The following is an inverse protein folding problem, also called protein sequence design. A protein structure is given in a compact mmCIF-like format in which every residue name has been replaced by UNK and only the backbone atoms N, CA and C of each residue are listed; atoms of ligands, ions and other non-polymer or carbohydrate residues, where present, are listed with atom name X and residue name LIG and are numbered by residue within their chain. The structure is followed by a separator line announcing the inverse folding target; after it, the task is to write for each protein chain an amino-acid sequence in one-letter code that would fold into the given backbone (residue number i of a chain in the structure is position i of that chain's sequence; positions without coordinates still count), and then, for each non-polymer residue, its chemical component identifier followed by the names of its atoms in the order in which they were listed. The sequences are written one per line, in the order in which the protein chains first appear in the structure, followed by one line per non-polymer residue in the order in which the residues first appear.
data_IF_963866767802
#
_entry.id   IF_963866767802
#
_cell.length_a   1.000
_cell.length_b   1.000
_cell.length_c   1.000
_cell.angle_alpha   90.00
_cell.angle_beta   90.00
_cell.angle_gamma   90.00
#
_symmetry.space_group_name_H-M   'P 1'
#
loop_
_entity.id
_entity.type
_entity.pdbx_description
1 polymer ?
#
# COMPACT_ATOMS: atom_id res chain seq x y z
N UNK A 1 3.97 -16.98 -7.55
CA UNK A 1 2.42 -15.49 -7.91
C UNK A 1 1.87 -16.24 -6.59
N UNK A 2 1.62 -14.56 -5.75
CA UNK A 2 0.86 -14.33 -5.00
C UNK A 2 -0.08 -14.28 -4.89
N UNK A 3 -1.05 -15.47 -4.45
CA UNK A 3 -2.55 -15.55 -4.33
C UNK A 3 -3.46 -14.05 -3.54
N UNK A 4 -4.76 -14.55 -4.32
CA UNK A 4 -5.38 -12.91 -3.37
C UNK A 4 -5.76 -13.43 -1.77
N UNK A 5 -5.89 -14.63 -1.42
CA UNK A 5 -5.64 -14.97 0.23
C UNK A 5 -4.29 -14.29 0.66
N UNK A 6 -3.53 -14.33 -0.42
CA UNK A 6 -2.24 -13.51 0.37
C UNK A 6 -2.54 -12.50 0.26
N UNK A 7 -2.91 -11.23 -0.68
CA UNK A 7 -3.06 -10.31 -1.05
C UNK A 7 -3.72 -9.75 0.05
N UNK A 8 -5.21 -10.11 0.35
CA UNK A 8 -6.44 -9.63 1.58
C UNK A 8 -5.52 -10.23 2.76
N UNK A 9 -4.70 -11.07 3.26
CA UNK A 9 -4.00 -11.08 4.52
C UNK A 9 -3.46 -10.10 4.79
N UNK A 10 -2.30 -9.29 3.85
CA UNK A 10 -1.18 -8.37 4.00
C UNK A 10 -1.99 -7.31 3.80
N UNK A 11 -3.53 -6.83 3.21
CA UNK A 11 -4.13 -5.67 3.64
C UNK A 11 -5.10 -5.78 4.84
N UNK A 12 -5.38 -6.50 5.64
CA UNK A 12 -5.76 -6.55 6.80
C UNK A 12 -4.89 -6.40 7.90
N UNK A 13 -3.08 -6.58 8.10
CA UNK A 13 -2.88 -6.53 8.98
C UNK A 13 -1.89 -5.25 9.01
N UNK A 14 -2.31 -4.76 7.48
CA UNK A 14 -1.76 -2.94 7.28
C UNK A 14 -2.76 -2.73 8.25
N UNK A 15 -4.09 -2.27 7.73
CA UNK A 15 -5.13 -1.75 7.82
C UNK A 15 -5.15 -1.81 9.14
N UNK A 16 -4.85 -3.47 10.39
CA UNK A 16 -5.33 -3.28 11.48
C UNK A 16 -4.46 -2.70 12.23
N UNK A 17 -3.32 -2.20 12.21
CA UNK A 17 -1.81 -1.92 12.61
C UNK A 17 -1.65 0.14 12.34
N UNK A 18 -2.82 -0.08 11.38
CA UNK A 18 -3.33 1.83 11.40
C UNK A 18 -3.87 2.19 12.29
N UNK A 19 -4.28 3.45 12.15
CA UNK A 19 -5.45 4.42 12.73
C UNK A 19 -6.52 4.01 12.19
N UNK A 20 -7.80 3.88 12.64
CA UNK A 20 -9.06 4.04 11.90
C UNK A 20 -9.46 5.23 10.85
N UNK A 21 -9.90 4.42 9.80
CA UNK A 21 -9.81 5.39 8.56
C UNK A 21 -8.81 5.17 7.97
N UNK A 22 -7.86 4.62 7.89
CA UNK A 22 -6.94 4.22 7.12
C UNK A 22 -7.33 3.44 5.60
N UNK A 23 -6.39 3.72 4.77
CA UNK A 23 -6.90 3.29 3.43
C UNK A 23 -5.69 2.47 2.79
N UNK A 24 -6.04 1.28 2.35
CA UNK A 24 -4.91 0.41 1.79
C UNK A 24 -4.78 0.52 0.16
N UNK A 25 -4.03 0.32 -0.39
CA UNK A 25 -4.08 0.51 -2.43
C UNK A 25 -3.12 -0.60 -2.53
N UNK A 26 -3.81 -2.07 -3.18
CA UNK A 26 -2.50 -2.39 -3.45
C UNK A 26 -2.52 -1.50 -5.30
N UNK A 27 -1.15 -1.49 -5.63
CA UNK A 27 -0.28 -0.78 -6.27
C UNK A 27 0.36 -1.79 -7.36
N UNK A 28 0.80 -0.67 -8.83
CA UNK A 28 2.29 -1.82 -9.41
C UNK A 28 1.75 -2.55 -10.52
N UNK A 29 2.50 -3.51 -10.38
CA UNK A 29 2.44 -4.57 -11.71
C UNK A 29 1.28 -5.46 -10.98
N UNK A 30 1.37 -5.70 -9.71
CA UNK A 30 0.16 -6.99 -9.16
C UNK A 30 -1.47 -6.42 -9.65
N UNK A 31 -1.51 -5.06 -9.39
CA UNK A 31 -2.39 -4.55 -9.71
C UNK A 31 -3.03 -3.76 -10.89
N UNK A 32 -2.13 -4.25 -12.07
CA UNK A 32 -2.02 -3.96 -13.44
C UNK A 32 -2.24 -5.27 -13.77
N UNK A 33 -2.11 -6.71 -13.16
CA UNK A 33 -2.27 -7.65 -13.89
C UNK A 33 -1.23 -8.11 -14.52
N UNK A 34 -0.16 -7.89 -14.43
CA UNK A 34 1.34 -8.36 -14.89
C UNK A 34 2.22 -8.55 -13.65
N UNK A 35 2.31 -9.43 -13.37
CA UNK A 35 3.05 -9.99 -12.02
C UNK A 35 4.23 -10.28 -13.10
N UNK A 36 5.52 -9.82 -12.45
CA UNK A 36 6.48 -9.98 -12.90
C UNK A 36 7.29 -11.08 -11.94
N UNK A 37 8.42 -11.17 -12.54
CA UNK A 37 9.52 -12.18 -11.86
C UNK A 37 9.62 -12.19 -11.04
N UNK A 38 9.88 -11.04 -10.41
CA UNK A 38 9.99 -10.52 -8.76
C UNK A 38 8.84 -9.93 -7.97
N UNK A 39 7.94 -10.96 -8.31
CA UNK A 39 6.44 -10.61 -7.59
C UNK A 39 6.38 -9.76 -6.23
N UNK A 40 6.67 -8.68 -6.15
CA UNK A 40 6.45 -7.21 -5.21
C UNK A 40 5.03 -6.62 -5.08
N UNK A 41 4.97 -6.69 -3.87
CA UNK A 41 3.84 -6.38 -3.72
C UNK A 41 3.93 -4.82 -3.57
N UNK A 42 3.40 -3.66 -3.93
CA UNK A 42 3.53 -2.02 -3.49
C UNK A 42 2.08 -2.16 -3.16
N UNK A 43 1.94 -1.04 -2.02
CA UNK A 43 1.06 -0.58 -0.95
C UNK A 43 1.32 0.27 -0.77
N UNK A 44 0.22 1.57 -0.96
CA UNK A 44 0.09 2.55 -0.54
C UNK A 44 -1.04 2.24 0.67
N UNK A 45 -0.21 3.24 1.95
CA UNK A 45 -1.37 3.29 3.15
C UNK A 45 -1.29 4.66 3.12
N UNK A 46 -2.84 5.12 3.17
CA UNK A 46 -2.98 6.46 3.64
C UNK A 46 -3.80 6.60 5.08
N UNK A 47 -3.13 7.05 6.12
CA UNK A 47 -3.73 7.02 7.12
C UNK A 47 -4.37 8.52 7.20
N UNK A 48 -4.92 9.02 8.94
CA UNK A 48 -5.28 10.27 8.29
C UNK A 48 -4.26 11.22 8.54
N UNK A 49 -3.53 11.32 9.40
CA UNK A 49 -2.17 12.07 9.76
C UNK A 49 -1.20 11.06 10.22
N UNK A 50 0.01 11.86 9.82
CA UNK A 50 1.31 10.56 9.83
C UNK A 50 2.75 11.93 10.22
N UNK A 51 3.05 11.70 11.02
CA UNK A 51 3.93 12.30 11.66
C UNK A 51 5.43 12.23 11.36
N UNK A 52 5.68 10.64 10.89
CA UNK A 52 6.88 10.75 9.94
C UNK A 52 6.70 9.77 8.82
N UNK A 53 6.53 9.39 7.95
CA UNK A 53 6.24 8.37 7.12
C UNK A 53 7.18 7.50 6.92
N UNK A 54 8.75 7.49 6.82
CA UNK A 54 9.55 6.89 6.80
C UNK A 54 9.46 5.47 7.97
N UNK A 55 9.35 6.05 8.71
CA UNK A 55 9.28 5.27 10.25
C UNK A 55 7.76 4.35 10.24
N UNK A 56 6.41 4.95 9.74
CA UNK A 56 5.56 4.54 10.23
C UNK A 56 5.58 3.16 8.72
N UNK A 57 6.41 3.22 7.86
CA UNK A 57 6.35 2.47 6.69
C UNK A 57 7.13 1.27 7.42
N UNK A 58 8.21 1.73 7.97
CA UNK A 58 9.31 0.58 8.46
C UNK A 58 8.07 -0.19 9.22
N UNK A 59 7.30 0.53 10.04
CA UNK A 59 6.57 -0.22 11.19
C UNK A 59 5.89 -0.96 10.53
N UNK A 60 4.83 -0.58 9.44
CA UNK A 60 3.47 -1.07 8.68
C UNK A 60 4.32 -2.67 7.91
N UNK A 61 5.79 -2.43 7.37
CA UNK A 61 5.73 -3.76 6.93
C UNK A 61 6.56 -4.74 7.70
N UNK A 62 6.55 -4.66 8.93
CA UNK A 62 7.17 -5.61 9.77
C UNK A 62 5.82 -6.49 10.13
N UNK A 63 4.72 -5.79 9.89
CA UNK A 63 3.81 -6.87 10.19
C UNK A 63 3.15 -7.57 9.31
N UNK A 64 4.11 -7.66 8.19
CA UNK A 64 3.78 -8.46 7.01
C UNK A 64 5.13 -9.64 7.22
N UNK A 65 5.78 -9.69 8.59
CA UNK A 65 6.23 -10.80 8.29
C UNK A 65 5.67 -12.39 8.13
N UNK A 66 6.48 -13.42 8.05
CA UNK A 66 5.52 -14.87 7.62
C UNK A 66 5.43 -14.73 6.08
N UNK A 67 4.63 -13.94 5.49
CA UNK A 67 4.28 -13.88 4.35
C UNK A 67 5.24 -13.97 3.66
N UNK A 68 5.28 -14.67 2.46
CA UNK A 68 6.44 -15.18 1.17
C UNK A 68 5.95 -14.48 0.14
N UNK A 69 6.39 -13.02 0.67
CA UNK A 69 6.82 -12.58 -0.72
C UNK A 69 7.27 -11.16 0.28
N UNK A 70 8.27 -10.53 -1.11
CA UNK A 70 9.03 -8.92 -1.21
C UNK A 70 7.89 -7.95 -1.03
N UNK A 71 7.30 -7.06 -0.07
CA UNK A 71 6.29 -5.98 -0.26
C UNK A 71 7.24 -4.19 -0.38
N UNK A 72 6.86 -3.51 -1.06
CA UNK A 72 7.28 -2.13 -0.80
C UNK A 72 5.84 -1.14 0.25
N UNK A 73 6.07 -1.13 1.31
CA UNK A 73 4.94 -0.36 1.71
C UNK A 73 5.23 1.13 1.86
N UNK A 74 4.54 2.00 1.22
CA UNK A 74 4.18 3.44 1.22
C UNK A 74 3.69 4.41 2.37
N UNK A 75 3.79 5.09 2.92
CA UNK A 75 2.95 5.93 3.69
C UNK A 75 2.73 7.39 3.20
N UNK A 76 1.46 7.44 3.22
CA UNK A 76 1.11 8.73 3.02
C UNK A 76 -0.66 9.23 3.83
N UNK A 77 -0.11 10.38 4.20
CA UNK A 77 -1.21 11.10 4.84
C UNK A 77 -2.66 11.35 3.94
N UNK A 78 -3.92 11.67 4.37
CA UNK A 78 -4.40 11.98 3.33
C UNK A 78 -3.83 13.25 3.28
N UNK A 79 -3.75 14.47 3.62
CA UNK A 79 -4.07 15.83 3.38
C UNK A 79 -2.41 15.64 2.04
N UNK A 80 -1.31 14.63 2.08
CA UNK A 80 -0.46 14.65 1.48
C UNK A 80 -0.99 13.34 -0.24
N UNK A 81 -2.20 13.52 -0.28
CA UNK A 81 -2.30 12.50 -1.46
C UNK A 81 -3.68 13.62 -1.85
N UNK A 82 -4.53 14.36 -1.17
CA UNK A 82 -5.09 15.68 -1.36
C UNK A 82 -4.12 16.24 -2.49
N UNK A 83 -2.76 16.95 -2.01
CA UNK A 83 -2.25 17.33 -2.74
C UNK A 83 -1.16 17.30 -3.63
N UNK A 84 -1.40 15.66 -3.81
CA UNK A 84 -0.77 14.92 -4.47
C UNK A 84 -1.36 14.27 -6.00
N UNK A 85 -2.61 13.93 -5.40
CA UNK A 85 -3.56 13.20 -6.23
C UNK A 85 -3.48 13.14 -7.70
N UNK A 86 -3.47 14.80 -7.53
CA UNK A 86 -3.70 15.41 -9.30
C UNK A 86 -2.35 15.29 -10.25
N UNK A 87 -1.06 15.21 -9.84
CA UNK A 87 0.32 15.51 -10.32
C UNK A 87 0.61 14.47 -10.85
N UNK A 88 0.39 14.49 -12.03
CA UNK A 88 0.91 13.47 -13.28
C UNK A 88 2.59 13.38 -13.09
N UNK A 89 2.71 11.64 -13.23
CA UNK A 89 3.55 11.56 -12.90
C UNK A 89 4.44 11.09 -10.90
N UNK A 90 3.44 11.01 -10.72
CA UNK A 90 3.80 11.18 -8.98
C UNK A 90 3.48 9.72 -8.84
N UNK A 91 3.88 9.27 -7.78
CA UNK A 91 3.40 7.86 -6.97
C UNK A 91 1.96 7.79 -6.84
N UNK A 92 1.50 8.63 -6.11
CA UNK A 92 0.69 9.06 -5.56
C UNK A 92 -0.81 8.82 -6.67
N UNK A 93 -0.70 10.04 -7.53
CA UNK A 93 -1.26 9.53 -8.90
C UNK A 93 -1.45 7.96 -9.43
N UNK A 94 -0.46 7.60 -9.82
CA UNK A 94 0.10 6.57 -10.62
C UNK A 94 -0.85 5.06 -9.23
N UNK A 95 -0.64 5.45 -8.18
CA UNK A 95 -1.05 4.75 -7.47
C UNK A 95 -2.60 4.81 -7.39
N UNK A 96 -3.14 5.76 -7.48
CA UNK A 96 -4.51 5.89 -7.12
C UNK A 96 -5.26 5.54 -8.83
N UNK A 97 -4.83 5.52 -9.76
CA UNK A 97 -5.06 5.93 -10.94
C UNK A 97 -5.43 3.99 -11.33
N UNK A 98 -4.40 3.43 -11.01
CA UNK A 98 -3.92 2.01 -11.82
C UNK A 98 -4.21 1.13 -10.24
N UNK A 99 -4.41 1.35 -8.98
CA UNK A 99 -4.20 0.37 -7.90
C UNK A 99 -5.79 0.37 -7.56
N UNK A 100 -5.94 -0.88 -6.81
CA UNK A 100 -7.22 -0.85 -6.36
C UNK A 100 -7.00 -0.72 -4.26
N UNK A 101 -8.46 -0.51 -3.82
CA UNK A 101 -8.39 -0.40 -2.63
C UNK A 101 -8.53 -1.71 -1.90
N UNK A 102 -8.34 -1.92 -1.09
CA UNK A 102 -8.33 -3.64 -0.54
C UNK A 102 -9.00 -3.02 0.88
N UNK A 103 -10.21 -4.26 1.17
CA UNK A 103 -11.26 -4.49 1.93
C UNK A 103 -10.16 -4.52 3.48
N UNK A 104 -10.69 -3.68 4.37
CA UNK A 104 -10.36 -3.74 5.38
C UNK A 104 -10.47 -5.09 6.28
#
# INVERSE_FOLDING_TARGET
MIDEATIDEAGRRLAGASPPGTRVILFGSHARGEPGKHSDLDFLVIEPEVENAAEESVRLRRTLRGLLFAADVIVASEQRVRDWRDVKGSLIHAALAEGRELAA
#
